data_IF_065116563809
#
_entry.id   IF_065116563809
#
_cell.length_a   1.000
_cell.length_b   1.000
_cell.length_c   1.000
_cell.angle_alpha   90.00
_cell.angle_beta   90.00
_cell.angle_gamma   90.00
#
_symmetry.space_group_name_H-M   'P 1'
#
loop_
_entity.id
_entity.type
_entity.pdbx_description
1 polymer ?
#
# COMPACT_ATOMS: atom_id res chain seq x y z
N UNK A 1 7.90 -4.90 21.40
CA UNK A 1 8.49 -5.31 20.44
C UNK A 1 9.80 -4.51 19.65
N UNK A 2 10.69 -4.38 19.75
CA UNK A 2 11.32 -3.70 19.30
C UNK A 2 11.92 -4.83 17.60
N UNK A 3 11.28 -3.06 17.45
CA UNK A 3 11.72 -3.42 15.37
C UNK A 3 13.37 -3.37 14.88
N UNK A 4 13.89 -4.56 15.24
CA UNK A 4 15.57 -4.96 14.35
C UNK A 4 15.49 -4.39 13.51
N UNK A 5 16.39 -3.38 12.85
CA UNK A 5 16.54 -2.35 11.52
C UNK A 5 17.02 -3.60 10.94
N UNK A 6 15.84 -4.86 10.03
CA UNK A 6 16.69 -5.58 9.18
C UNK A 6 17.74 -5.25 8.38
N UNK A 7 18.96 -5.83 8.21
CA UNK A 7 20.25 -5.33 7.18
C UNK A 7 19.95 -5.46 6.30
N UNK A 8 19.66 -4.39 5.26
CA UNK A 8 19.61 -4.87 4.00
C UNK A 8 20.41 -4.49 3.19
N UNK A 9 21.72 -3.90 4.41
CA UNK A 9 23.27 -4.15 3.45
C UNK A 9 23.59 -5.64 3.13
N UNK A 10 23.13 -6.97 3.49
CA UNK A 10 23.34 -7.85 3.32
C UNK A 10 23.00 -8.32 1.75
N UNK A 11 22.30 -7.52 1.30
CA UNK A 11 21.67 -7.47 -0.43
C UNK A 11 22.67 -6.63 -0.96
N UNK A 12 23.80 -5.96 -0.82
CA UNK A 12 24.36 -5.20 -1.84
C UNK A 12 26.14 -6.21 -2.24
N UNK A 13 26.30 -5.59 -2.92
CA UNK A 13 27.84 -6.22 -3.52
C UNK A 13 28.76 -5.15 -2.41
N UNK A 14 29.97 -5.37 -2.78
CA UNK A 14 31.43 -5.11 -2.32
C UNK A 14 31.09 -3.27 -2.23
N UNK A 15 30.71 -3.17 -3.50
CA UNK A 15 30.74 -1.84 -4.16
C UNK A 15 29.20 -0.60 -3.86
N UNK A 16 28.43 -1.82 -3.31
CA UNK A 16 27.56 -1.23 -2.54
C UNK A 16 26.07 -1.35 -3.27
N UNK A 17 25.77 -1.80 -4.69
CA UNK A 17 25.36 -2.20 -5.68
C UNK A 17 24.11 -3.17 -5.56
N UNK A 18 23.07 -3.39 -5.73
CA UNK A 18 22.24 -4.69 -5.34
C UNK A 18 22.88 -5.45 -6.05
N UNK A 19 23.03 -6.26 -5.03
CA UNK A 19 23.86 -7.88 -5.24
C UNK A 19 22.53 -8.48 -5.63
N UNK A 20 21.85 -8.93 -6.52
CA UNK A 20 21.10 -9.99 -7.48
C UNK A 20 21.13 -11.38 -6.96
N UNK A 21 22.63 -11.98 -7.27
CA UNK A 21 22.84 -12.90 -6.69
C UNK A 21 22.57 -13.38 -5.28
N UNK A 22 22.90 -12.68 -4.07
CA UNK A 22 22.70 -12.63 -3.23
C UNK A 22 20.96 -12.79 -2.98
N UNK A 23 20.58 -11.82 -3.71
CA UNK A 23 18.39 -11.99 -3.59
C UNK A 23 18.11 -13.56 -3.93
N UNK A 24 19.23 -14.38 -5.35
CA UNK A 24 18.62 -15.66 -5.93
C UNK A 24 18.82 -16.37 -4.70
N UNK A 25 20.18 -16.20 -3.69
CA UNK A 25 20.28 -17.21 -2.69
C UNK A 25 19.34 -17.12 -1.92
N UNK A 26 18.89 -16.11 -1.34
CA UNK A 26 17.85 -16.11 -0.10
C UNK A 26 16.82 -16.64 -0.57
N UNK A 27 16.37 -16.18 -2.04
CA UNK A 27 15.50 -16.85 -2.30
C UNK A 27 14.99 -18.38 -2.33
N UNK A 28 15.96 -18.82 -2.78
CA UNK A 28 16.30 -20.25 -2.94
C UNK A 28 16.22 -21.03 -1.74
N UNK A 29 17.08 -20.46 -0.46
CA UNK A 29 17.15 -20.76 0.78
C UNK A 29 15.93 -20.68 1.47
N UNK A 30 14.55 -19.60 1.48
CA UNK A 30 13.49 -20.03 1.53
C UNK A 30 12.61 -20.35 1.00
N UNK A 31 12.43 -20.83 -0.25
CA UNK A 31 12.03 -22.21 -0.87
C UNK A 31 11.99 -23.33 -0.36
N UNK A 32 12.94 -23.40 0.23
CA UNK A 32 12.96 -24.71 1.15
C UNK A 32 12.18 -25.02 2.25
N UNK A 33 12.42 -24.11 2.89
CA UNK A 33 11.51 -23.73 3.91
C UNK A 33 9.39 -23.38 3.22
N UNK A 34 9.55 -22.32 2.59
CA UNK A 34 7.81 -22.54 2.40
C UNK A 34 8.32 -21.57 0.60
N UNK A 35 7.57 -22.43 -0.04
CA UNK A 35 7.12 -21.35 -1.66
C UNK A 35 6.35 -20.19 -1.32
N UNK A 36 6.81 -19.15 -1.19
CA UNK A 36 5.63 -18.08 -1.58
C UNK A 36 5.54 -16.84 -2.91
N UNK A 37 4.82 -16.55 -3.02
CA UNK A 37 4.48 -15.77 -4.56
C UNK A 37 5.91 -15.32 -5.11
N UNK A 38 6.22 -14.27 -4.33
CA UNK A 38 7.69 -13.38 -4.12
C UNK A 38 8.74 -14.67 -5.07
N UNK A 39 9.29 -15.32 -3.51
CA UNK A 39 10.22 -16.32 -4.42
C UNK A 39 9.65 -17.36 -5.39
N UNK A 40 8.32 -17.53 -5.64
CA UNK A 40 7.91 -18.74 -7.05
C UNK A 40 8.38 -18.30 -7.97
N UNK A 41 7.84 -16.66 -8.24
CA UNK A 41 7.85 -16.18 -9.56
C UNK A 41 9.37 -14.88 -9.56
N UNK A 42 10.32 -15.03 -8.94
CA UNK A 42 11.51 -14.70 -8.87
C UNK A 42 12.23 -15.74 -9.65
N UNK A 43 12.42 -15.08 -11.12
CA UNK A 43 13.47 -15.85 -12.23
C UNK A 43 14.54 -14.95 -12.89
N UNK A 44 15.21 -15.65 -13.26
CA UNK A 44 16.09 -15.40 -13.89
C UNK A 44 16.14 -13.82 -15.36
N UNK A 45 14.81 -14.33 -15.78
CA UNK A 45 14.31 -12.95 -16.82
C UNK A 45 14.01 -11.71 -16.01
N UNK A 46 13.63 -12.16 -14.46
CA UNK A 46 13.40 -10.69 -13.33
C UNK A 46 14.84 -9.71 -13.50
N UNK A 47 15.46 -11.16 -13.10
CA UNK A 47 16.93 -10.22 -12.96
C UNK A 47 18.14 -9.70 -13.98
N UNK A 48 17.61 -10.04 -15.07
CA UNK A 48 17.69 -9.51 -16.50
C UNK A 48 17.44 -7.83 -16.61
N UNK A 49 15.86 -8.23 -16.52
CA UNK A 49 15.35 -6.63 -16.25
C UNK A 49 15.54 -5.64 -15.33
N UNK A 50 16.16 -5.82 -14.27
CA UNK A 50 16.32 -5.61 -13.17
C UNK A 50 17.43 -4.41 -13.23
N UNK A 51 18.57 -5.52 -13.37
CA UNK A 51 19.75 -5.45 -14.08
C UNK A 51 20.14 -4.36 -15.06
N UNK A 52 18.70 -3.68 -16.21
CA UNK A 52 18.64 -3.12 -17.14
C UNK A 52 18.22 -1.44 -16.82
N UNK A 53 18.18 -1.27 -15.15
CA UNK A 53 17.06 -0.43 -14.71
C UNK A 53 18.18 0.37 -14.80
N UNK A 54 17.81 1.97 -14.55
CA UNK A 54 18.95 2.76 -13.59
C UNK A 54 19.47 2.82 -12.71
N UNK A 55 20.91 2.98 -12.43
CA UNK A 55 21.31 2.96 -11.05
C UNK A 55 20.50 3.58 -9.66
N UNK A 56 19.28 4.20 -9.81
CA UNK A 56 18.46 4.77 -9.02
C UNK A 56 17.74 3.91 -8.99
N UNK A 57 17.02 3.05 -9.82
CA UNK A 57 16.00 2.20 -9.83
C UNK A 57 15.98 0.87 -9.64
N UNK A 58 17.73 0.64 -9.66
CA UNK A 58 18.18 -0.36 -9.67
C UNK A 58 18.39 -0.78 -7.82
N UNK A 59 17.77 0.08 -7.38
CA UNK A 59 17.74 -0.16 -5.81
C UNK A 59 16.37 -0.90 -5.45
N UNK A 60 14.99 -0.17 -6.02
CA UNK A 60 13.76 0.02 -5.44
C UNK A 60 13.47 -2.01 -6.34
N UNK A 61 13.96 -3.20 -6.60
CA UNK A 61 13.52 -4.46 -6.34
C UNK A 61 14.07 -4.71 -5.05
N UNK A 62 15.27 -4.12 -4.61
CA UNK A 62 15.00 -4.69 -3.12
C UNK A 62 13.88 -3.93 -2.21
N UNK A 63 13.38 -2.29 -1.99
CA UNK A 63 12.50 -2.11 -1.29
C UNK A 63 11.06 -2.75 -1.05
N UNK A 64 10.65 -3.56 -3.33
CA UNK A 64 9.52 -4.12 -3.39
C UNK A 64 10.03 -5.72 -2.47
N UNK A 65 10.91 -6.26 -2.23
CA UNK A 65 11.32 -7.66 -1.64
C UNK A 65 11.82 -8.09 -0.45
N UNK A 66 12.05 -6.64 0.15
CA UNK A 66 12.62 -6.72 1.49
C UNK A 66 12.11 -7.42 3.08
N UNK A 67 10.84 -7.07 2.71
CA UNK A 67 9.69 -7.67 2.99
C UNK A 67 9.61 -8.87 3.51
N UNK A 68 10.06 -9.77 2.19
CA UNK A 68 9.86 -11.51 2.40
C UNK A 68 11.13 -12.33 2.58
N UNK A 69 12.27 -11.22 1.76
CA UNK A 69 13.35 -10.86 2.01
C UNK A 69 13.90 -11.68 3.47
N UNK A 70 13.05 -10.53 4.47
CA UNK A 70 13.58 -10.91 5.72
C UNK A 70 12.12 -11.31 6.53
N UNK A 71 11.27 -12.22 6.14
CA UNK A 71 10.39 -12.39 6.94
C UNK A 71 10.12 -14.06 6.05
N UNK A 72 10.86 -14.83 6.91
CA UNK A 72 10.69 -16.74 6.16
C UNK A 72 9.10 -17.15 6.57
N UNK A 73 8.36 -16.99 7.13
CA UNK A 73 6.74 -17.03 7.03
C UNK A 73 6.09 -16.15 6.26
N UNK A 74 6.72 -15.26 5.36
CA UNK A 74 5.61 -14.31 4.43
C UNK A 74 4.74 -15.28 3.19
N UNK A 75 3.99 -15.13 3.35
CA UNK A 75 2.85 -15.43 2.23
C UNK A 75 2.44 -15.09 1.11
N UNK A 76 3.17 -13.43 1.07
CA UNK A 76 3.49 -12.60 -0.48
C UNK A 76 4.68 -12.57 -0.92
N UNK A 77 5.74 -12.49 -0.02
CA UNK A 77 7.15 -12.31 -0.17
C UNK A 77 7.18 -10.88 -0.76
N UNK A 78 6.78 -10.20 -1.04
CA UNK A 78 6.55 -8.83 -2.02
C UNK A 78 5.78 -8.00 -1.40
N UNK A 79 5.94 -6.85 -1.50
CA UNK A 79 4.84 -5.53 -1.21
C UNK A 79 5.60 -4.35 -2.07
N UNK A 80 4.30 -3.63 -3.00
CA UNK A 80 4.72 -2.67 -3.97
C UNK A 80 5.09 -1.45 -2.61
N UNK A 81 6.21 -0.63 -2.41
CA UNK A 81 6.37 0.20 -1.80
C UNK A 81 6.09 2.14 -2.37
N UNK A 82 5.69 2.32 -3.22
CA UNK A 82 5.41 3.27 -4.34
C UNK A 82 4.23 3.04 -5.40
N UNK A 83 3.63 3.80 -5.57
CA UNK A 83 2.33 3.72 -6.39
C UNK A 83 2.40 3.35 -7.66
N UNK A 84 4.15 4.25 -8.10
CA UNK A 84 4.05 3.53 -9.30
C UNK A 84 4.91 2.34 -9.52
N UNK A 85 5.54 1.32 -8.81
CA UNK A 85 5.89 0.55 -8.80
C UNK A 85 5.58 -0.68 -9.51
N UNK A 86 3.98 -0.62 -9.26
CA UNK A 86 2.78 -1.70 -10.21
C UNK A 86 3.00 -1.38 -11.97
N UNK A 87 3.33 -0.09 -12.44
CA UNK A 87 4.13 -0.25 -13.45
C UNK A 87 5.09 -0.25 -13.77
N UNK A 88 5.94 0.72 -13.11
CA UNK A 88 7.46 -0.21 -13.82
C UNK A 88 8.17 -1.07 -13.18
N UNK A 89 7.44 -1.96 -12.18
CA UNK A 89 7.61 -3.55 -11.77
C UNK A 89 6.81 -4.31 -12.31
N UNK A 90 5.54 -3.87 -13.39
CA UNK A 90 4.85 -5.06 -13.90
C UNK A 90 5.25 -6.52 -14.47
N UNK A 91 6.44 -6.33 -15.04
CA UNK A 91 7.03 -7.63 -15.54
C UNK A 91 7.98 -8.76 -14.33
N UNK A 92 7.47 -8.21 -13.14
CA UNK A 92 7.72 -9.20 -11.87
C UNK A 92 6.06 -8.93 -11.37
N UNK A 93 5.50 -7.72 -10.88
CA UNK A 93 4.12 -8.14 -9.94
C UNK A 93 3.13 -8.57 -10.73
N UNK A 94 2.94 -8.68 -12.03
CA UNK A 94 1.86 -9.20 -12.89
C UNK A 94 1.19 -10.78 -12.77
N UNK A 95 2.36 -11.73 -12.29
CA UNK A 95 2.49 -12.82 -12.39
C UNK A 95 1.89 -13.44 -10.65
N UNK A 96 2.21 -12.57 -9.61
CA UNK A 96 1.65 -12.24 -8.63
C UNK A 96 0.50 -12.00 -8.22
N UNK A 97 -0.14 -10.56 -9.03
CA UNK A 97 -1.34 -10.11 -9.16
C UNK A 97 -2.05 -11.35 -9.85
N UNK A 98 -1.86 -11.73 -11.04
CA UNK A 98 -2.73 -12.86 -11.58
C UNK A 98 -2.81 -14.11 -10.35
N UNK A 99 -1.87 -15.01 -9.97
CA UNK A 99 -2.53 -15.99 -9.21
C UNK A 99 -3.08 -15.75 -8.09
N UNK A 100 -2.51 -14.11 -7.25
CA UNK A 100 -3.34 -13.99 -5.71
C UNK A 100 -4.60 -13.86 -5.82
N UNK A 101 -4.77 -12.96 -6.86
CA UNK A 101 -6.30 -12.66 -7.15
C UNK A 101 -7.25 -13.54 -7.96
N UNK A 102 -6.39 -14.73 -8.16
CA UNK A 102 -7.11 -15.53 -9.54
C UNK A 102 -7.63 -15.04 -10.35
N UNK A 103 -7.03 -13.94 -11.24
CA UNK A 103 -7.12 -13.26 -12.31
C UNK A 103 -6.82 -14.18 -14.01
N UNK A 104 -7.47 -15.15 -14.40
CA UNK A 104 -6.66 -15.64 -15.81
C UNK A 104 -7.10 -14.53 -17.02
N UNK A 105 -7.77 -13.57 -17.29
CA UNK A 105 -7.30 -12.24 -18.52
C UNK A 105 -6.51 -10.83 -17.64
N UNK A 106 -6.98 -10.15 -17.99
CA UNK A 106 -6.14 -8.91 -18.00
C UNK A 106 -5.98 -8.17 -16.35
N UNK A 107 -4.92 -7.77 -16.11
CA UNK A 107 -5.58 -7.68 -14.65
C UNK A 107 -5.54 -6.35 -14.19
N UNK A 108 -5.34 -5.30 -15.49
CA UNK A 108 -5.55 -3.44 -14.96
C UNK A 108 -7.24 -3.48 -15.02
N UNK A 109 -7.97 -3.12 -14.08
CA UNK A 109 -9.35 -2.89 -13.96
C UNK A 109 -9.93 -1.83 -14.45
N UNK A 110 -10.80 -1.75 -15.44
CA UNK A 110 -11.29 -0.26 -15.49
C UNK A 110 -11.86 0.56 -14.65
N UNK A 111 -11.54 1.85 -14.62
CA UNK A 111 -12.52 2.23 -13.14
C UNK A 111 -13.48 2.49 -13.64
N UNK A 112 -14.66 2.05 -13.03
CA UNK A 112 -16.23 2.15 -12.94
C UNK A 112 -16.70 2.34 -11.26
N UNK A 113 -16.64 3.25 -10.59
CA UNK A 113 -16.72 4.25 -9.46
C UNK A 113 -17.61 4.25 -9.04
N UNK A 114 -18.77 4.07 -9.49
CA UNK A 114 -20.35 4.35 -9.45
C UNK A 114 -21.12 2.69 -9.26
N UNK A 115 -20.74 1.81 -9.29
CA UNK A 115 -21.85 0.55 -9.35
C UNK A 115 -21.59 0.08 -8.36
N UNK A 116 -20.50 -0.38 -7.36
CA UNK A 116 -20.61 -1.11 -6.08
C UNK A 116 -21.56 -0.26 -4.92
N UNK A 117 -21.91 0.71 -4.94
CA UNK A 117 -22.64 1.63 -3.79
C UNK A 117 -23.79 1.17 -3.52
N UNK A 118 -24.45 0.50 -4.53
CA UNK A 118 -25.95 0.61 -5.03
C UNK A 118 -26.47 -1.04 -4.21
N UNK A 119 -25.41 -1.99 -4.16
CA UNK A 119 -25.68 -3.67 -3.58
C UNK A 119 -24.78 -3.45 -2.20
N UNK A 120 -24.41 -2.54 -1.42
CA UNK A 120 -23.64 -2.07 -0.13
C UNK A 120 -24.94 -2.32 0.91
N UNK A 121 -25.97 -1.99 0.83
CA UNK A 121 -27.15 -1.32 1.83
C UNK A 121 -27.54 -2.90 2.80
N UNK A 122 -27.49 -4.10 2.08
CA UNK A 122 -28.35 -5.02 2.63
C UNK A 122 -27.57 -5.83 3.22
N UNK A 123 -25.95 -6.21 3.75
CA UNK A 123 -25.66 -6.84 4.18
C UNK A 123 -24.81 -6.73 5.70
N UNK A 124 -25.09 -7.40 6.27
CA UNK A 124 -23.74 -6.85 7.96
C UNK A 124 -22.99 -7.21 7.68
N UNK A 125 -22.11 -6.86 6.80
CA UNK A 125 -20.57 -7.40 6.74
C UNK A 125 -19.88 -5.57 6.84
N UNK A 126 -18.93 -5.59 7.56
CA UNK A 126 -18.03 -4.71 7.76
C UNK A 126 -17.06 -4.85 6.68
N UNK A 127 -17.52 -4.11 4.95
CA UNK A 127 -16.46 -3.83 4.31
C UNK A 127 -15.12 -2.79 4.45
N UNK A 128 -14.00 -3.06 4.80
CA UNK A 128 -13.23 -2.28 4.88
C UNK A 128 -12.48 -1.88 3.43
N UNK A 129 -12.79 -0.89 3.03
CA UNK A 129 -12.05 -0.41 1.65
C UNK A 129 -11.14 0.03 2.16
N UNK A 130 -9.86 -0.37 1.34
CA UNK A 130 -8.25 0.51 1.62
C UNK A 130 -8.10 1.57 0.02
N UNK A 131 -7.87 2.87 -0.33
CA UNK A 131 -7.58 3.48 -0.52
C UNK A 131 -6.24 4.22 -0.39
N UNK A 132 -5.53 4.19 -1.04
CA UNK A 132 -4.24 5.26 -1.45
C UNK A 132 -4.60 6.56 -1.72
N UNK A 133 -3.73 7.40 -1.26
CA UNK A 133 -3.97 9.33 -2.02
C UNK A 133 -3.17 9.14 -2.94
N UNK A 134 -3.24 9.80 -3.56
CA UNK A 134 -2.83 9.85 -4.78
C UNK A 134 -1.90 11.33 -4.71
N UNK A 135 -0.36 11.38 -4.83
CA UNK A 135 0.71 12.08 -4.30
C UNK A 135 1.29 11.68 -2.61
N UNK A 136 1.08 10.91 -2.49
CA UNK A 136 1.51 10.11 -1.25
C UNK A 136 2.07 8.86 -1.70
N UNK A 137 3.28 8.57 -1.03
CA UNK A 137 4.48 6.72 -1.46
C UNK A 137 3.30 5.70 -0.36
N UNK A 138 3.95 4.80 -0.57
CA UNK A 138 2.84 3.72 0.38
C UNK A 138 3.22 3.99 1.65
N UNK A 139 3.00 3.65 2.90
CA UNK A 139 3.53 3.32 4.43
C UNK A 139 5.03 2.67 4.11
N UNK A 140 5.73 1.71 3.30
CA UNK A 140 6.51 1.11 3.46
C UNK A 140 7.76 2.19 3.24
N UNK A 141 7.64 3.55 2.13
CA UNK A 141 8.19 4.19 1.67
C UNK A 141 8.09 5.53 2.31
N UNK A 142 7.09 5.77 3.08
CA UNK A 142 7.12 7.18 3.70
C UNK A 142 7.89 7.72 4.85
N UNK A 143 8.49 8.69 4.78
CA UNK A 143 9.29 9.31 6.19
C UNK A 143 8.24 9.87 6.93
N UNK A 144 9.12 10.26 8.20
CA UNK A 144 8.07 11.04 8.90
C UNK A 144 7.24 12.19 8.55
N UNK A 145 7.84 13.23 8.37
CA UNK A 145 7.50 14.10 7.37
C UNK A 145 6.20 14.51 6.61
N UNK A 146 5.84 13.25 5.66
CA UNK A 146 5.55 12.87 4.59
C UNK A 146 4.11 11.68 5.38
N UNK A 147 3.99 11.12 6.45
CA UNK A 147 2.89 10.83 7.21
C UNK A 147 2.55 11.99 7.98
N UNK A 148 3.21 12.74 8.42
CA UNK A 148 2.35 13.68 9.02
C UNK A 148 2.09 14.61 7.84
N UNK A 149 2.21 15.20 6.65
CA UNK A 149 1.02 15.43 5.94
C UNK A 149 -0.12 14.77 5.41
N UNK A 150 0.03 13.32 5.14
CA UNK A 150 -0.96 12.67 4.59
C UNK A 150 -1.90 13.11 5.59
N UNK A 151 -1.34 12.48 7.22
CA UNK A 151 -2.34 12.50 8.59
C UNK A 151 -3.31 13.86 8.03
N UNK A 152 -2.30 15.35 8.07
CA UNK A 152 -3.40 16.30 8.29
C UNK A 152 -4.42 16.98 7.51
N UNK A 153 -3.64 16.17 5.35
CA UNK A 153 -4.58 16.31 5.17
C UNK A 153 -6.03 15.04 5.16
N UNK A 154 -5.50 14.43 5.67
CA UNK A 154 -6.97 13.32 5.93
C UNK A 154 -7.91 13.91 6.85
N UNK A 155 -7.57 14.30 7.68
CA UNK A 155 -8.67 15.58 8.82
C UNK A 155 -8.91 16.14 8.54
N UNK A 156 -8.36 17.21 7.68
CA UNK A 156 -9.11 18.32 6.98
C UNK A 156 -10.08 17.48 6.15
N UNK A 157 -9.94 16.59 5.51
CA UNK A 157 -11.22 15.78 4.78
C UNK A 157 -12.28 15.57 5.65
N UNK A 158 -12.08 14.94 6.24
CA UNK A 158 -13.04 14.28 7.21
C UNK A 158 -13.99 15.26 7.87
N UNK A 159 -13.03 15.90 8.79
CA UNK A 159 -13.95 17.65 9.19
C UNK A 159 -15.03 18.79 7.82
N UNK A 160 -14.48 17.90 6.81
CA UNK A 160 -15.58 18.29 5.78
C UNK A 160 -16.78 17.22 5.16
N UNK A 161 -16.40 15.54 5.65
CA UNK A 161 -17.70 15.04 5.31
C UNK A 161 -18.53 15.14 7.13
N UNK A 162 -18.50 15.95 8.26
CA UNK A 162 -19.33 15.69 9.06
C UNK A 162 -19.57 15.04 9.70
N UNK A 163 -18.73 14.44 9.73
CA UNK A 163 -18.88 12.60 10.86
C UNK A 163 -18.90 13.09 12.06
N UNK A 164 -20.29 12.76 12.59
CA UNK A 164 -20.71 12.90 14.04
C UNK A 164 -18.92 12.67 15.42
N UNK A 165 -18.00 11.73 14.87
CA UNK A 165 -17.11 11.37 16.06
C UNK A 165 -16.14 12.50 15.71
N UNK A 166 -15.07 11.72 16.46
CA UNK A 166 -13.97 12.63 16.72
C UNK A 166 -12.46 11.73 16.02
N UNK A 167 -11.83 12.43 15.33
CA UNK A 167 -10.30 11.50 14.95
C UNK A 167 -9.65 11.50 16.03
N UNK A 168 -9.17 10.28 16.27
CA UNK A 168 -8.01 9.78 17.17
C UNK A 168 -6.55 9.80 16.58
N UNK A 169 -6.00 10.42 16.97
CA UNK A 169 -4.80 10.32 16.06
C UNK A 169 -3.64 9.12 17.46
N UNK A 170 -2.65 8.40 16.92
CA UNK A 170 -2.30 7.51 17.24
C UNK A 170 -0.37 8.38 17.31
N UNK A 171 -0.34 9.35 16.82
CA UNK A 171 0.69 10.07 16.88
C UNK A 171 1.15 10.36 17.69
N UNK A 172 1.88 10.04 18.54
CA UNK A 172 2.50 10.91 19.72
C UNK A 172 2.71 12.28 19.36
N UNK A 173 2.01 13.08 20.31
CA UNK A 173 2.16 14.65 20.37
C UNK A 173 1.18 15.53 19.42
N UNK A 174 0.18 14.55 18.49
CA UNK A 174 -0.37 15.30 17.52
C UNK A 174 -2.06 15.30 18.24
N UNK A 175 -2.74 16.52 17.54
CA UNK A 175 -4.01 17.42 18.10
C UNK A 175 -4.64 15.48 18.21
N UNK A 176 -5.32 15.38 19.18
CA UNK A 176 -6.75 14.38 19.06
C UNK A 176 -7.85 15.63 18.99
N UNK A 177 -8.60 15.94 18.04
CA UNK A 177 -9.32 17.17 17.92
C UNK A 177 -10.51 17.27 18.74
N UNK A 178 -10.91 17.71 19.00
CA UNK A 178 -12.11 18.27 20.23
C UNK A 178 -13.38 18.58 19.26
N UNK A 179 -14.55 17.37 19.32
CA UNK A 179 -15.71 18.58 19.12
C UNK A 179 -16.67 18.92 18.34
N UNK A 180 -17.72 18.74 17.18
CA UNK A 180 -17.91 19.58 16.76
C UNK A 180 -18.96 20.09 17.59
N UNK A 181 -19.46 20.85 17.25
CA UNK A 181 -20.86 21.99 17.27
C UNK A 181 -21.86 21.50 17.62
N UNK A 182 -23.08 21.29 18.14
CA UNK A 182 -23.80 20.71 18.02
C UNK A 182 -24.61 21.36 16.88
N UNK A 183 -25.35 20.67 15.76
CA UNK A 183 -26.11 21.12 14.99
C UNK A 183 -27.39 21.63 15.02
N UNK A 184 -27.38 23.24 14.79
CA UNK A 184 -28.50 23.72 15.09
C UNK A 184 -29.17 23.68 13.51
N UNK A 185 -30.34 22.88 13.80
CA UNK A 185 -31.14 23.11 12.44
C UNK A 185 -31.94 24.50 12.38
N UNK A 186 -31.56 25.27 11.62
CA UNK A 186 -32.54 26.00 11.19
C UNK A 186 -33.59 25.71 10.32
N UNK A 187 -34.71 25.50 10.74
CA UNK A 187 -35.66 25.27 10.65
C UNK A 187 -36.28 26.48 9.90
N UNK A 188 -36.12 26.65 8.52
CA UNK A 188 -37.27 26.95 7.44
C UNK A 188 -38.42 26.54 7.27
N UNK A 189 -39.20 26.95 8.27
CA UNK A 189 -40.45 26.94 8.17
C UNK A 189 -41.47 27.89 6.76
N UNK A 190 -40.95 27.65 5.44
CA UNK A 190 -41.95 28.30 4.35
C UNK A 190 -43.11 27.78 4.43
N UNK A 191 -44.17 28.02 5.05
CA UNK A 191 -45.47 27.52 4.60
C UNK A 191 -45.64 27.80 3.48
N UNK A 192 -45.87 27.08 1.90
CA UNK A 192 -46.52 27.46 0.34
C UNK A 192 -47.96 26.87 1.06
N UNK A 193 -49.20 28.00 1.10
CA UNK A 193 -50.76 28.05 0.91
C UNK A 193 -50.83 28.10 -0.66
N UNK A 194 -51.30 26.98 -0.88
CA UNK A 194 -51.83 27.25 -2.20
C UNK A 194 -53.34 27.38 -2.29
N UNK A 195 -53.48 28.58 -3.07
CA UNK A 195 -54.60 29.48 -3.51
C UNK A 195 -55.32 28.56 -5.28
#
# INVERSE_FOLDING_TARGET
MSYEKKDVRLYFDEKGNVGYAKFQARWDGLKKLKVNLGNKHFTQQVVEKAKILSREDQQRPLDIMIAGLTNDDSSGGIAATRPEDYDFFLFYLETHIREYQKIEGQTKQGMTGLSLLVNMFLQRQIQNLKKNVAGYNLPSSMDKDERIKFENQMVELFEKFCFPEKYHSLTSGHKTLFQIKKLMFIETSTSFSLV
#
